data_IF_900789702169
#
_entry.id   IF_900789702169
#
_cell.length_a   1.000
_cell.length_b   1.000
_cell.length_c   1.000
_cell.angle_alpha   90.00
_cell.angle_beta   90.00
_cell.angle_gamma   90.00
#
_symmetry.space_group_name_H-M   'P 1'
#
loop_
_entity.id
_entity.type
_entity.pdbx_description
1 polymer ?
#
# COMPACT_ATOMS: atom_id res chain seq x y z
N UNK A 1 16.18 19.53 -7.76
CA UNK A 1 15.00 18.80 -8.21
C UNK A 1 14.35 18.89 -7.20
N UNK A 2 13.30 20.27 -7.12
CA UNK A 2 12.17 20.54 -6.11
C UNK A 2 11.29 19.49 -6.06
N UNK A 3 11.39 18.83 -5.10
CA UNK A 3 10.19 18.08 -4.83
C UNK A 3 8.32 18.69 -4.37
N UNK A 4 8.52 19.04 -5.49
CA UNK A 4 6.80 19.94 -5.86
C UNK A 4 5.96 19.76 -5.24
N UNK A 5 5.81 18.69 -4.02
CA UNK A 5 4.90 18.25 -2.99
C UNK A 5 3.92 17.35 -3.70
N UNK A 6 3.90 16.99 -5.18
CA UNK A 6 3.21 16.28 -5.81
C UNK A 6 3.01 14.74 -5.81
N UNK A 7 1.60 14.23 -6.01
CA UNK A 7 2.06 12.07 -5.59
C UNK A 7 3.08 11.77 -6.69
N UNK A 8 3.75 11.28 -6.06
CA UNK A 8 5.09 10.42 -6.40
C UNK A 8 4.51 8.93 -6.29
N UNK A 9 4.21 7.86 -7.51
CA UNK A 9 3.92 6.79 -7.32
C UNK A 9 5.14 6.04 -7.29
N UNK A 10 4.92 4.91 -6.44
CA UNK A 10 6.16 3.79 -6.22
C UNK A 10 5.72 2.46 -5.40
N UNK A 11 6.76 1.65 -5.60
CA UNK A 11 6.72 0.28 -5.25
C UNK A 11 7.51 -0.54 -3.87
N UNK A 12 7.13 -1.38 -3.05
CA UNK A 12 8.26 -2.48 -2.45
C UNK A 12 7.89 -3.59 -2.09
N UNK A 13 8.42 -4.65 -2.29
CA UNK A 13 8.43 -6.02 -2.03
C UNK A 13 8.81 -6.97 -2.67
N UNK A 14 7.90 -7.74 -3.03
CA UNK A 14 8.38 -9.12 -3.83
C UNK A 14 7.60 -9.46 -5.15
N UNK A 15 8.41 -9.56 -6.24
CA UNK A 15 7.35 -10.03 -7.66
C UNK A 15 7.72 -11.69 -8.02
N UNK A 16 7.08 -12.51 -8.28
CA UNK A 16 6.83 -13.46 -8.92
C UNK A 16 8.16 -13.90 -9.79
N UNK A 17 8.52 -12.70 -10.79
CA UNK A 17 9.97 -13.24 -11.64
C UNK A 17 11.13 -12.54 -11.27
N UNK A 18 11.24 -12.12 -9.45
CA UNK A 18 12.35 -11.58 -9.22
C UNK A 18 12.51 -12.63 -7.93
N UNK A 19 13.75 -12.81 -7.85
CA UNK A 19 14.02 -13.88 -6.68
C UNK A 19 14.59 -13.12 -5.21
N UNK A 20 14.64 -11.62 -5.11
CA UNK A 20 14.56 -10.88 -3.89
C UNK A 20 13.81 -9.64 -4.17
N UNK A 21 13.68 -8.72 -2.73
CA UNK A 21 12.98 -7.55 -3.05
C UNK A 21 13.22 -6.57 -3.91
N UNK A 22 12.38 -5.95 -4.56
CA UNK A 22 12.51 -4.77 -5.13
C UNK A 22 11.78 -3.67 -4.82
N UNK A 23 12.28 -2.40 -5.31
CA UNK A 23 11.82 -0.68 -4.99
C UNK A 23 12.57 -0.07 -5.86
N UNK A 24 11.43 0.85 -6.17
CA UNK A 24 11.18 1.70 -6.95
C UNK A 24 10.47 3.33 -6.85
N UNK A 25 11.04 4.44 -7.03
CA UNK A 25 10.06 5.25 -6.68
C UNK A 25 9.62 6.47 -5.13
N UNK A 26 10.27 5.45 -4.40
CA UNK A 26 9.91 5.19 -3.17
C UNK A 26 11.07 6.25 -2.55
N UNK A 27 11.05 7.30 -1.68
CA UNK A 27 11.97 8.09 -0.42
C UNK A 27 12.53 7.27 0.40
N UNK A 28 13.78 7.20 0.82
CA UNK A 28 14.72 5.97 0.92
C UNK A 28 14.57 5.43 2.45
N UNK A 29 14.29 6.75 3.17
CA UNK A 29 13.66 7.49 4.51
C UNK A 29 11.99 6.64 4.89
N UNK A 30 11.47 6.47 3.88
CA UNK A 30 9.71 6.09 4.13
C UNK A 30 10.39 4.67 3.53
N UNK A 31 10.57 3.91 2.78
CA UNK A 31 10.69 2.57 2.47
C UNK A 31 11.43 1.84 3.50
N UNK A 32 12.52 2.49 3.98
CA UNK A 32 12.96 1.87 5.02
C UNK A 32 12.22 1.76 6.31
N UNK A 33 11.46 2.90 7.01
CA UNK A 33 9.99 2.70 8.16
C UNK A 33 9.21 1.68 7.51
N UNK A 34 8.64 1.59 5.93
CA UNK A 34 7.52 1.10 5.65
C UNK A 34 7.92 -0.40 5.69
N UNK A 35 8.65 -0.68 4.86
CA UNK A 35 9.67 -2.23 5.07
C UNK A 35 8.92 -2.92 6.55
N UNK A 36 9.88 -2.28 7.57
CA UNK A 36 9.73 -2.42 8.97
C UNK A 36 8.44 -2.70 9.69
N UNK A 37 7.56 -1.74 8.97
CA UNK A 37 6.33 -2.18 9.33
C UNK A 37 5.19 -3.41 8.69
N UNK A 38 5.57 -3.31 7.73
CA UNK A 38 5.03 -4.46 7.12
C UNK A 38 5.87 -5.74 6.60
N UNK A 39 6.97 -5.95 7.63
CA UNK A 39 8.18 -7.21 8.38
C UNK A 39 7.63 -7.01 9.30
N UNK A 40 7.04 -6.43 10.61
CA UNK A 40 6.37 -6.50 11.75
C UNK A 40 4.76 -6.77 12.22
N UNK A 41 3.88 -6.25 11.05
CA UNK A 41 2.75 -6.31 10.99
C UNK A 41 1.73 -7.32 10.26
N UNK A 42 2.42 -7.02 8.96
CA UNK A 42 1.97 -8.19 7.56
C UNK A 42 2.31 -9.29 7.22
N UNK A 43 3.42 -9.39 6.96
CA UNK A 43 4.70 -10.57 6.24
C UNK A 43 4.20 -11.53 7.56
N UNK A 44 4.02 -11.44 8.47
CA UNK A 44 3.91 -12.85 9.81
C UNK A 44 2.65 -13.38 9.54
N UNK A 45 1.54 -12.52 9.37
CA UNK A 45 -0.04 -12.85 9.03
C UNK A 45 0.00 -13.85 8.11
N UNK A 46 0.61 -13.28 6.46
CA UNK A 46 0.81 -13.58 4.98
C UNK A 46 0.85 -15.47 5.27
N UNK A 47 2.41 -15.17 6.29
CA UNK A 47 2.72 -16.39 6.46
C UNK A 47 2.83 -17.54 7.00
N UNK A 48 1.20 -17.14 7.89
CA UNK A 48 0.56 -17.91 9.29
C UNK A 48 -0.88 -18.29 8.13
N UNK A 49 -1.00 -17.91 6.80
CA UNK A 49 -2.17 -18.05 6.04
C UNK A 49 -2.86 -17.25 5.96
N UNK A 50 -3.35 -16.18 6.75
CA UNK A 50 -3.73 -15.20 6.41
C UNK A 50 -4.15 -14.29 5.30
N UNK A 51 -5.69 -14.28 4.61
CA UNK A 51 -5.66 -13.69 3.49
C UNK A 51 -5.56 -12.36 3.67
N UNK A 52 -4.97 -11.37 2.72
CA UNK A 52 -5.41 -10.27 2.27
C UNK A 52 -6.88 -10.30 1.76
N UNK A 53 -7.56 -8.81 2.16
CA UNK A 53 -9.25 -8.59 1.60
C UNK A 53 -8.66 -8.72 -0.20
N UNK A 54 -9.76 -9.20 -0.91
CA UNK A 54 -9.98 -8.54 -2.53
C UNK A 54 -9.75 -7.29 -2.89
N UNK A 55 -8.73 -7.40 -4.04
CA UNK A 55 -8.34 -6.09 -4.23
C UNK A 55 -7.22 -5.62 -3.51
N UNK A 56 -7.07 -6.64 -2.38
CA UNK A 56 -5.41 -5.76 -1.52
C UNK A 56 -5.61 -5.22 -0.17
N UNK A 57 -5.02 -5.41 0.75
CA UNK A 57 -5.75 -4.03 1.92
C UNK A 57 -5.27 -2.45 1.26
N UNK A 58 -6.16 -1.66 1.64
CA UNK A 58 -5.59 -0.04 1.55
C UNK A 58 -5.47 0.23 2.32
N UNK A 59 -4.83 1.44 2.61
CA UNK A 59 -3.63 2.05 3.53
C UNK A 59 -3.73 3.28 2.94
N UNK A 60 -3.75 4.67 4.14
CA UNK A 60 -3.67 5.79 4.20
C UNK A 60 -2.62 6.06 5.73
N UNK A 61 -1.14 6.68 5.11
CA UNK A 61 -0.83 7.09 6.45
C UNK A 61 -0.56 8.26 6.42
N UNK A 62 -0.31 8.76 7.75
CA UNK A 62 -0.03 10.27 7.51
C UNK A 62 1.41 10.51 8.50
N UNK A 63 2.20 10.69 8.65
CA UNK A 63 3.58 10.59 9.60
C UNK A 63 4.76 12.13 8.96
N UNK A 64 4.91 12.85 10.05
CA UNK A 64 6.00 13.90 10.16
C UNK A 64 5.67 15.14 8.93
N UNK A 65 4.86 15.37 8.63
CA UNK A 65 3.97 16.26 7.41
C UNK A 65 4.11 15.91 6.19
N UNK A 66 4.10 14.45 6.10
CA UNK A 66 3.69 13.61 4.84
C UNK A 66 2.64 12.69 5.29
N UNK A 67 2.77 12.27 3.34
CA UNK A 67 0.99 11.12 3.54
C UNK A 67 1.66 10.07 2.47
N UNK A 68 1.30 8.88 2.79
CA UNK A 68 2.05 7.83 1.87
C UNK A 68 0.24 7.40 1.79
N UNK A 69 -0.22 6.59 0.75
CA UNK A 69 -1.51 5.54 0.58
C UNK A 69 -0.91 4.79 -0.50
N UNK A 70 -2.34 3.53 -0.37
CA UNK A 70 -1.96 2.35 -1.91
C UNK A 70 -2.34 1.08 -1.13
N UNK A 71 -1.85 0.41 -1.84
CA UNK A 71 -2.14 -0.72 -1.67
C UNK A 71 -1.66 -2.02 -1.25
N UNK A 72 -1.71 -2.92 -0.34
CA UNK A 72 -0.33 -3.90 0.29
C UNK A 72 -2.00 -5.43 -0.80
N UNK A 73 -1.03 -6.16 -1.83
CA UNK A 73 -1.02 -7.16 -2.40
C UNK A 73 -0.30 -8.27 -2.33
N UNK A 74 -1.09 -9.90 -1.88
CA UNK A 74 -0.38 -10.82 -1.96
C UNK A 74 0.80 -11.43 -2.58
N UNK A 75 1.86 -11.55 -2.55
CA UNK A 75 2.92 -11.65 -3.37
C UNK A 75 3.97 -12.98 -2.56
N UNK A 76 5.01 -13.39 -3.40
CA UNK A 76 5.96 -14.23 -3.35
C UNK A 76 7.03 -14.13 -4.24
N UNK A 77 8.26 -14.38 -3.79
CA UNK A 77 9.17 -14.16 -4.95
C UNK A 77 9.24 -16.08 -5.81
N UNK A 78 10.28 -15.88 -6.66
CA UNK A 78 10.35 -16.98 -7.24
C UNK A 78 10.59 -18.32 -6.46
N UNK A 79 11.27 -18.13 -5.04
CA UNK A 79 11.48 -19.35 -4.43
C UNK A 79 10.40 -19.67 -2.96
N UNK A 80 9.35 -18.73 -3.30
CA UNK A 80 7.64 -19.40 -2.39
C UNK A 80 8.23 -18.54 -1.31
N UNK A 81 8.89 -17.74 -1.49
CA UNK A 81 9.16 -16.53 0.11
C UNK A 81 8.08 -15.86 0.21
N UNK A 82 7.16 -16.03 1.36
CA UNK A 82 5.75 -15.32 1.08
C UNK A 82 6.47 -13.69 1.71
N UNK A 83 6.36 -12.66 0.90
CA UNK A 83 6.76 -11.25 0.99
C UNK A 83 5.87 -10.52 0.74
N UNK A 84 4.45 -9.43 0.83
CA UNK A 84 3.62 -8.66 0.26
C UNK A 84 4.09 -7.48 -1.20
N UNK A 85 3.67 -7.31 -1.79
CA UNK A 85 3.74 -6.32 -3.00
C UNK A 85 2.98 -5.42 -2.38
N UNK A 86 3.55 -4.07 -2.25
CA UNK A 86 3.12 -3.09 -1.96
C UNK A 86 3.33 -1.85 -3.07
N UNK A 87 1.93 -1.16 -3.45
CA UNK A 87 1.65 -0.79 -4.58
C UNK A 87 1.54 1.12 -3.67
N UNK A 88 2.44 1.71 -3.92
CA UNK A 88 2.12 3.28 -2.83
C UNK A 88 2.48 4.39 -3.62
N UNK A 89 2.01 5.57 -2.82
CA UNK A 89 1.68 6.70 -3.43
C UNK A 89 2.36 7.96 -2.04
N UNK A 90 3.29 8.74 -2.61
CA UNK A 90 3.84 9.36 -1.64
C UNK A 90 3.40 11.01 -1.88
N UNK A 91 3.02 11.99 -0.88
CA UNK A 91 3.30 13.37 -1.30
C UNK A 91 3.06 14.23 0.05
N UNK A 92 3.16 15.25 0.01
CA UNK A 92 2.95 16.18 1.40
C UNK A 92 1.44 15.76 1.79
N UNK A 93 0.51 15.93 1.25
CA UNK A 93 -1.13 15.31 1.75
C UNK A 93 -1.54 14.98 0.78
N UNK A 94 -2.49 13.62 0.77
CA UNK A 94 -3.44 12.60 0.24
C UNK A 94 -4.57 13.17 0.56
N UNK A 95 -5.66 12.47 -0.37
CA UNK A 95 -7.10 13.04 0.20
C UNK A 95 -7.80 11.76 0.85
N UNK A 96 -8.84 11.80 0.84
CA UNK A 96 -9.55 10.43 1.73
C UNK A 96 -9.75 9.64 1.21
N UNK A 97 -9.85 8.20 2.15
CA UNK A 97 -10.07 6.55 1.49
C UNK A 97 -10.78 6.84 -0.38
N UNK A 98 -12.05 7.33 -0.14
CA UNK A 98 -12.97 7.55 -1.06
C UNK A 98 -12.60 7.87 -2.29
N UNK A 99 -11.29 8.67 -2.15
CA UNK A 99 -10.39 9.39 -3.36
C UNK A 99 -9.58 8.94 -3.69
N UNK A 100 -8.72 7.82 -3.05
CA UNK A 100 -7.88 6.91 -3.40
C UNK A 100 -8.20 5.77 -3.65
N UNK A 101 -9.79 5.34 -3.61
CA UNK A 101 -10.32 4.13 -4.18
C UNK A 101 -9.61 4.43 -5.43
N UNK A 102 -10.05 4.97 -6.67
CA UNK A 102 -9.56 4.78 -7.70
C UNK A 102 -8.38 4.26 -8.50
N UNK A 103 -7.46 5.30 -7.79
CA UNK A 103 -6.01 5.00 -7.65
C UNK A 103 -5.86 3.50 -7.18
N UNK A 104 -6.09 3.53 -6.49
CA UNK A 104 -6.07 1.77 -5.43
C UNK A 104 -6.14 0.28 -6.19
N UNK A 105 -7.54 0.70 -7.46
CA UNK A 105 -7.83 -0.16 -7.88
C UNK A 105 -7.41 0.37 -9.49
N UNK A 106 -6.82 1.41 -10.00
CA UNK A 106 -5.78 1.50 -11.03
C UNK A 106 -4.55 0.76 -11.40
N UNK A 107 -4.16 1.10 -9.79
CA UNK A 107 -2.64 0.98 -9.02
C UNK A 107 -3.09 -1.10 -9.40
N UNK A 108 -3.95 -1.67 -8.54
CA UNK A 108 -3.78 -3.42 -8.96
C UNK A 108 -3.95 -3.71 -9.97
N UNK A 109 -4.16 -2.80 -11.65
CA UNK A 109 -4.26 -3.28 -12.36
C UNK A 109 -3.31 -2.71 -13.49
N UNK A 110 -2.31 -1.87 -13.05
CA UNK A 110 -1.25 -1.51 -13.47
C UNK A 110 0.01 -3.03 -12.66
N UNK A 111 -0.27 -3.93 -12.02
CA UNK A 111 0.17 -4.75 -11.01
C UNK A 111 1.00 -5.55 -12.73
N UNK A 112 2.16 -5.65 -13.02
CA UNK A 112 3.51 -6.69 -13.69
C UNK A 112 4.27 -7.39 -12.70
N UNK A 113 4.96 -8.36 -13.44
CA UNK A 113 5.81 -9.18 -13.04
C UNK A 113 7.26 -8.54 -13.43
N UNK A 114 7.37 -7.26 -14.09
CA UNK A 114 8.81 -7.10 -14.31
C UNK A 114 8.99 -5.88 -13.24
N UNK A 115 10.11 -5.33 -12.58
CA UNK A 115 10.09 -3.92 -11.76
C UNK A 115 9.94 -2.86 -12.94
N UNK A 116 10.55 -2.81 -13.96
CA UNK A 116 10.73 -1.79 -15.23
C UNK A 116 9.18 -1.47 -15.89
N UNK A 117 8.20 -2.54 -16.09
CA UNK A 117 7.14 -2.63 -16.43
C UNK A 117 6.03 -2.02 -15.42
N UNK A 118 6.09 -2.41 -13.86
CA UNK A 118 5.58 -2.20 -12.85
C UNK A 118 5.77 -0.31 -12.48
N UNK A 119 6.59 0.19 -12.82
CA UNK A 119 7.51 1.17 -12.71
C UNK A 119 6.73 2.14 -13.52
N UNK A 120 6.82 1.77 -14.81
CA UNK A 120 6.38 3.17 -15.86
C UNK A 120 4.98 2.95 -15.72
N UNK A 121 4.45 1.68 -15.36
CA UNK A 121 2.74 1.76 -15.32
C UNK A 121 2.04 2.49 -14.71
N UNK A 122 2.68 2.38 -12.70
CA UNK A 122 2.48 3.03 -11.83
C UNK A 122 2.45 5.21 -12.25
N UNK A 123 3.83 4.87 -12.94
CA UNK A 123 4.07 6.65 -13.27
C UNK A 123 3.39 7.26 -14.10
N UNK A 124 2.46 6.36 -15.00
CA UNK A 124 1.34 6.83 -15.95
C UNK A 124 0.01 6.98 -15.04
N UNK A 125 -0.11 7.06 -13.63
CA UNK A 125 -1.28 6.86 -13.46
C UNK A 125 -1.68 8.23 -13.09
N UNK A 126 -2.79 9.27 -13.22
CA UNK A 126 -3.19 10.29 -12.52
C UNK A 126 -3.05 10.13 -11.21
N UNK A 127 -2.86 11.52 -10.68
CA UNK A 127 -3.08 11.45 -8.89
C UNK A 127 -4.36 11.39 -8.61
N UNK A 128 -4.26 10.87 -7.51
CA UNK A 128 -6.23 10.70 -7.08
C UNK A 128 -6.71 12.32 -7.04
N UNK A 129 -8.02 12.11 -7.50
CA UNK A 129 -8.90 13.15 -7.44
C UNK A 129 -9.47 13.52 -6.25
N UNK A 130 -9.00 15.04 -5.53
CA UNK A 130 -9.83 15.23 -4.40
C UNK A 130 -8.87 16.07 -3.85
N UNK A 131 -9.40 17.12 -2.72
CA UNK A 131 -8.32 17.87 -1.67
C UNK A 131 -8.32 17.04 -0.93
N UNK A 132 -6.63 17.37 -0.16
CA UNK A 132 -6.11 16.58 1.08
C UNK A 132 -6.87 16.84 2.30
N UNK A 133 -7.14 15.56 2.77
CA UNK A 133 -7.76 15.61 3.90
C UNK A 133 -7.39 16.33 5.08
N UNK A 134 -8.29 17.42 5.70
CA UNK A 134 -7.56 18.16 6.85
C UNK A 134 -7.20 17.76 8.29
N UNK A 135 -7.93 16.90 8.64
CA UNK A 135 -7.82 15.81 9.82
C UNK A 135 -8.04 14.41 9.65
N UNK A 136 -7.54 14.03 9.15
CA UNK A 136 -7.25 12.30 9.47
C UNK A 136 -6.76 11.28 10.83
N UNK A 137 -6.81 10.03 11.09
CA UNK A 137 -6.07 9.52 11.82
C UNK A 137 -4.77 9.26 11.02
N UNK A 138 -3.79 8.65 12.21
CA UNK A 138 -2.63 8.85 11.38
C UNK A 138 -2.45 7.48 10.76
N UNK A 139 -3.16 6.72 11.17
CA UNK A 139 -2.94 5.38 10.07
C UNK A 139 -4.22 4.86 9.74
N UNK A 140 -5.25 4.59 8.42
CA UNK A 140 -6.24 4.10 8.02
C UNK A 140 -6.19 3.36 7.07
N UNK A 141 -6.95 2.22 7.44
CA UNK A 141 -6.79 0.64 6.94
C UNK A 141 -8.33 0.42 6.18
N UNK A 142 -8.67 -0.21 5.10
CA UNK A 142 -9.31 -0.13 4.64
C UNK A 142 -9.36 -1.87 3.32
N UNK A 143 -11.03 -2.05 2.89
CA UNK A 143 -10.70 -2.82 1.81
C UNK A 143 -11.59 -1.93 1.02
N UNK A 144 -11.65 -2.44 -0.35
CA UNK A 144 -12.85 -1.88 -1.57
C UNK A 144 -14.09 -1.59 -1.19
N UNK A 145 -14.54 -0.58 -1.62
CA UNK A 145 -15.89 -0.54 -1.14
C UNK A 145 -16.59 -0.48 0.52
N UNK A 146 -15.71 -0.30 1.20
CA UNK A 146 -16.11 -0.70 2.36
C UNK A 146 -15.54 0.79 3.54
N UNK A 147 -15.65 1.34 4.39
CA UNK A 147 -15.65 2.07 5.85
C UNK A 147 -14.32 2.02 5.89
N UNK A 148 -13.10 2.89 6.33
CA UNK A 148 -11.83 3.07 6.79
C UNK A 148 -12.07 2.65 7.86
N UNK A 149 -11.29 1.85 8.95
CA UNK A 149 -10.95 1.42 10.02
C UNK A 149 -9.61 2.36 10.80
N UNK A 150 -9.39 2.82 11.84
CA UNK A 150 -8.71 3.97 11.91
C UNK A 150 -8.09 2.61 12.54
N UNK A 151 -6.00 3.36 12.93
CA UNK A 151 -5.37 2.15 13.75
C UNK A 151 -4.69 2.63 14.60
N UNK A 152 -3.66 2.54 15.09
CA UNK A 152 -2.67 2.77 15.92
C UNK A 152 -0.87 2.19 15.03
N UNK A 153 -0.26 3.12 14.71
CA UNK A 153 0.62 2.89 13.53
C UNK A 153 1.46 1.87 14.22
N UNK A 154 1.81 1.83 15.58
CA UNK A 154 2.35 1.29 16.90
C UNK A 154 1.41 0.21 16.40
N UNK A 155 0.47 -0.27 16.69
CA UNK A 155 -0.18 -1.76 17.09
C UNK A 155 -1.56 -1.63 16.28
N UNK A 156 -1.25 -2.03 14.83
CA UNK A 156 -2.30 -2.15 13.81
C UNK A 156 -3.04 -3.49 14.13
N UNK A 157 -2.90 -4.04 14.40
CA UNK A 157 -3.33 -5.29 14.90
C UNK A 157 -4.74 -6.02 14.84
N UNK A 158 -5.82 -5.34 15.66
CA UNK A 158 -7.14 -5.13 15.44
C UNK A 158 -7.63 -4.93 14.51
N UNK A 159 -7.41 -3.56 13.69
CA UNK A 159 -8.00 -3.37 12.35
C UNK A 159 -7.72 -4.46 11.27
N UNK A 160 -6.24 -4.97 11.26
CA UNK A 160 -5.87 -5.89 10.55
C UNK A 160 -6.74 -7.52 10.29
N UNK A 161 -7.03 -7.62 12.03
CA UNK A 161 -7.87 -8.97 12.15
C UNK A 161 -9.14 -8.91 11.34
N UNK A 162 -9.61 -7.18 12.05
CA UNK A 162 -11.02 -7.08 11.06
C UNK A 162 -10.92 -7.28 9.86
N UNK A 163 -10.19 -6.82 9.33
CA UNK A 163 -10.12 -6.95 7.47
C UNK A 163 -9.89 -8.59 7.20
N UNK A 164 -9.05 -9.09 7.48
CA UNK A 164 -8.90 -10.20 7.00
C UNK A 164 -9.68 -11.43 7.00
N UNK A 165 -10.47 -11.13 7.73
CA UNK A 165 -11.69 -12.53 7.81
C UNK A 165 -13.14 -11.96 7.55
N UNK A 166 -13.54 -11.61 5.90
CA UNK A 166 -14.22 -10.53 5.28
C UNK A 166 -14.04 -11.38 3.88
N UNK A 167 -14.33 -12.63 4.01
CA UNK A 167 -14.47 -13.36 2.47
C UNK A 167 -16.21 -13.54 2.32
N UNK A 168 -16.58 -12.77 1.47
CA UNK A 168 -18.35 -12.67 0.85
C UNK A 168 -18.75 -13.90 1.50
N UNK A 169 -19.34 -14.29 1.96
CA UNK A 169 -20.33 -15.28 2.32
C UNK A 169 -21.66 -14.55 1.24
N UNK A 170 -21.68 -15.83 0.35
CA UNK A 170 -22.73 -15.42 -0.43
C UNK A 170 -23.24 -14.66 -1.39
#
# INVERSE_FOLDING_TARGET
>A
MEDDGRPAAGFFGKLPATGDFVSRGLPDGFRRAWDGWITRHVAPRLREGAALPEGGLRFRLTSGGRAAAGVILPSQDSAGRVFPLCLILTADALPGPADLDPWCDAAVLAARDSPDGLWLALDELPPPAGAPAAEAPPLLLWRRGAAALAADPGDPSAALAALAGAVSSG
#
